data_IF_576108007578
#
_entry.id   IF_576108007578
#
_cell.length_a   1.000
_cell.length_b   1.000
_cell.length_c   1.000
_cell.angle_alpha   90.00
_cell.angle_beta   90.00
_cell.angle_gamma   90.00
#
_symmetry.space_group_name_H-M   'P 1'
#
loop_
_entity.id
_entity.type
_entity.pdbx_description
1 polymer ?
#
# COMPACT_ATOMS: atom_id res chain seq x y z
N UNK A 1 17.22 -11.46 9.95
CA UNK A 1 16.50 -12.73 10.22
C UNK A 1 16.72 -12.90 11.54
N UNK A 2 17.41 -12.01 12.75
CA UNK A 2 17.75 -12.55 14.04
C UNK A 2 16.47 -11.61 14.67
N UNK A 3 15.79 -10.38 13.98
CA UNK A 3 14.93 -9.46 14.79
C UNK A 3 13.50 -10.09 14.04
N UNK A 4 12.53 -9.95 15.26
CA UNK A 4 11.22 -9.91 15.15
C UNK A 4 10.41 -9.19 14.80
N UNK A 5 10.87 -7.83 14.38
CA UNK A 5 9.94 -7.02 13.48
C UNK A 5 10.92 -6.33 12.43
N UNK A 6 10.82 -6.24 11.29
CA UNK A 6 11.72 -5.40 10.47
C UNK A 6 10.94 -5.10 9.24
N UNK A 7 10.62 -3.45 9.12
CA UNK A 7 10.02 -3.04 7.86
C UNK A 7 11.02 -2.69 6.95
N UNK A 8 10.64 -2.70 5.71
CA UNK A 8 11.52 -2.16 4.89
C UNK A 8 10.94 -1.55 3.44
N UNK A 9 11.01 -0.21 3.06
CA UNK A 9 10.74 0.33 2.02
C UNK A 9 11.70 0.76 1.42
N UNK A 10 11.20 0.29 0.02
CA UNK A 10 11.96 0.27 -1.23
C UNK A 10 11.72 0.72 -2.56
N UNK A 11 11.90 2.00 -3.09
CA UNK A 11 11.50 2.53 -4.03
C UNK A 11 11.77 2.29 -5.77
N UNK A 12 12.92 1.46 -5.63
CA UNK A 12 13.23 0.68 -6.43
C UNK A 12 14.18 2.06 -7.63
N UNK A 13 14.12 2.84 -6.73
CA UNK A 13 14.90 4.07 -7.85
C UNK A 13 14.18 5.19 -8.93
N UNK A 14 12.72 4.96 -7.95
CA UNK A 14 11.91 5.62 -8.90
C UNK A 14 11.41 7.13 -8.41
N UNK A 15 11.95 7.63 -10.08
CA UNK A 15 11.99 9.03 -9.89
C UNK A 15 10.38 9.61 -9.78
N UNK A 16 10.04 9.73 -8.81
CA UNK A 16 8.75 10.35 -8.77
C UNK A 16 8.40 11.33 -7.88
N UNK A 17 7.43 12.06 -7.99
CA UNK A 17 7.38 13.47 -7.46
C UNK A 17 7.38 13.33 -5.95
N UNK A 18 7.85 14.03 -4.87
CA UNK A 18 7.39 13.73 -3.28
C UNK A 18 8.46 12.13 -2.60
N UNK A 19 9.22 11.55 -3.39
CA UNK A 19 10.43 10.56 -3.43
C UNK A 19 11.23 11.12 -2.28
N UNK A 20 11.59 10.75 -1.21
CA UNK A 20 11.92 11.33 0.30
C UNK A 20 13.79 10.52 0.44
N UNK A 21 13.38 9.44 0.20
CA UNK A 21 14.25 7.58 0.12
C UNK A 21 14.67 7.11 -1.01
N UNK A 22 15.51 6.61 -1.16
CA UNK A 22 15.70 4.93 -1.68
C UNK A 22 15.30 3.87 -1.39
N UNK A 23 16.06 3.69 -0.39
CA UNK A 23 15.35 2.75 0.91
C UNK A 23 15.34 3.38 2.61
N UNK A 24 14.28 2.77 3.08
CA UNK A 24 14.43 2.77 4.68
C UNK A 24 14.17 1.36 5.38
N UNK A 25 14.67 1.38 6.37
CA UNK A 25 14.78 0.17 7.04
C UNK A 25 14.35 0.22 8.68
N UNK A 26 13.64 -0.11 8.76
CA UNK A 26 13.02 -0.18 10.58
C UNK A 26 13.26 -1.87 11.22
N UNK A 27 14.30 -1.68 12.27
CA UNK A 27 14.12 -3.00 13.40
C UNK A 27 14.06 -2.76 14.09
N UNK A 28 13.81 -3.81 14.80
CA UNK A 28 13.14 -4.19 16.42
C UNK A 28 12.13 -2.65 16.65
N UNK A 29 11.59 -2.94 18.04
CA UNK A 29 10.83 -2.48 18.34
C UNK A 29 11.35 -1.66 20.11
N UNK A 30 10.88 0.06 20.66
CA UNK A 30 11.61 0.44 21.83
C UNK A 30 9.95 0.38 22.31
N UNK A 31 9.09 0.92 21.42
CA UNK A 31 7.39 0.91 21.93
C UNK A 31 6.31 0.57 20.23
N UNK A 32 5.96 -0.38 21.05
CA UNK A 32 4.67 -0.77 19.68
C UNK A 32 3.30 -0.36 20.39
N UNK A 33 2.47 -0.33 19.56
CA UNK A 33 0.67 -0.25 19.61
C UNK A 33 0.25 -1.39 18.91
N UNK A 34 -0.63 -2.44 19.28
CA UNK A 34 -1.65 -3.62 18.79
C UNK A 34 -2.88 -3.30 19.12
N UNK A 35 -3.78 -3.31 17.85
CA UNK A 35 -5.34 -3.86 18.06
C UNK A 35 -6.07 -3.87 16.92
N UNK A 36 -6.82 -4.45 17.35
CA UNK A 36 -7.98 -4.82 16.36
C UNK A 36 -9.32 -4.00 16.30
N UNK A 37 -9.63 -4.11 14.97
CA UNK A 37 -11.06 -2.93 15.17
C UNK A 37 -11.81 -2.91 16.32
N UNK A 38 -12.29 -1.64 16.58
CA UNK A 38 -13.30 -0.99 18.10
C UNK A 38 -12.82 -0.52 18.47
N UNK A 39 -11.62 0.14 18.88
CA UNK A 39 -11.30 1.30 19.76
C UNK A 39 -9.39 1.47 19.24
N UNK A 40 -9.61 0.79 17.84
CA UNK A 40 -7.83 1.19 17.55
C UNK A 40 -7.28 2.42 16.79
N UNK A 41 -7.68 3.09 16.44
CA UNK A 41 -7.88 4.89 16.42
C UNK A 41 -7.34 5.52 17.61
N UNK A 42 -8.22 5.30 18.22
CA UNK A 42 -7.94 5.60 19.75
C UNK A 42 -6.64 5.12 20.63
N UNK A 43 -6.14 4.22 20.38
CA UNK A 43 -5.02 3.75 20.78
C UNK A 43 -3.79 3.78 20.00
N UNK A 44 -4.11 4.29 18.70
CA UNK A 44 -3.09 4.78 17.95
C UNK A 44 -2.91 6.82 18.20
N UNK A 45 -3.70 6.82 18.68
CA UNK A 45 -3.46 8.48 18.64
C UNK A 45 -2.82 8.94 20.37
N UNK A 46 -3.21 8.11 21.41
CA UNK A 46 -2.12 8.18 22.46
C UNK A 46 -0.92 7.43 22.10
N UNK A 47 -0.85 6.12 21.64
CA UNK A 47 0.30 5.77 21.30
C UNK A 47 1.51 7.04 20.84
N UNK A 48 0.80 7.33 19.12
CA UNK A 48 1.32 8.80 18.69
C UNK A 48 1.73 9.90 19.23
N UNK A 49 0.99 10.44 20.30
CA UNK A 49 0.80 11.51 21.59
C UNK A 49 2.21 10.91 22.34
N UNK A 50 2.49 9.98 22.80
CA UNK A 50 3.18 9.79 23.84
C UNK A 50 5.03 9.26 23.16
N UNK A 51 5.22 9.10 22.07
CA UNK A 51 6.00 9.25 21.26
C UNK A 51 6.47 10.06 19.44
N UNK A 52 6.83 10.89 19.72
CA UNK A 52 7.25 11.89 19.26
C UNK A 52 8.28 11.68 18.49
N UNK A 53 8.35 10.42 17.60
CA UNK A 53 9.63 9.53 16.59
C UNK A 53 8.99 9.04 15.90
N UNK A 54 10.30 8.56 14.63
CA UNK A 54 9.90 7.63 13.62
C UNK A 54 8.51 6.65 13.78
N UNK A 55 7.84 6.38 13.27
CA UNK A 55 6.92 5.06 13.02
C UNK A 55 6.52 4.51 12.30
N UNK A 56 6.22 3.10 12.79
CA UNK A 56 6.36 2.12 11.24
C UNK A 56 5.30 1.44 11.56
N UNK A 57 4.51 0.88 10.57
CA UNK A 57 3.37 -0.07 10.67
C UNK A 57 2.21 -0.37 9.76
N UNK A 58 1.17 -0.65 9.80
CA UNK A 58 0.64 -1.08 9.23
C UNK A 58 -1.27 -0.91 9.58
N UNK A 59 -1.99 -0.25 8.77
CA UNK A 59 -3.38 -0.22 8.31
C UNK A 59 -4.46 -1.63 7.93
N UNK A 60 -4.87 -2.82 8.72
CA UNK A 60 -6.00 -3.54 8.24
C UNK A 60 -7.38 -3.20 7.38
N UNK A 61 -7.41 -3.74 6.65
CA UNK A 61 -8.72 -3.64 5.88
C UNK A 61 -10.23 -3.60 6.91
N UNK A 62 -9.94 -4.41 8.21
CA UNK A 62 -10.82 -4.77 8.67
C UNK A 62 -11.18 -3.40 9.78
N UNK A 63 -10.27 -2.69 10.14
CA UNK A 63 -10.32 -0.75 10.70
C UNK A 63 -12.03 -0.06 10.12
N UNK A 64 -11.97 -0.89 8.57
CA UNK A 64 -13.55 -0.24 8.59
C UNK A 64 -14.27 -0.37 9.26
N UNK A 65 -14.72 -1.26 9.93
CA UNK A 65 -15.57 -2.20 10.84
C UNK A 65 -15.49 -0.90 12.46
N UNK A 66 -14.83 -0.77 12.28
CA UNK A 66 -14.83 0.39 13.92
C UNK A 66 -15.55 1.84 12.96
N UNK A 67 -14.66 2.22 12.48
CA UNK A 67 -15.42 3.40 11.01
C UNK A 67 -17.06 3.29 10.67
N UNK A 68 -17.09 2.48 10.52
CA UNK A 68 -18.78 2.32 9.61
C UNK A 68 -19.47 0.94 10.43
N UNK A 69 -20.27 1.04 10.44
CA UNK A 69 -21.43 -0.41 11.02
C UNK A 69 -21.39 -1.49 9.96
N UNK A 70 -20.05 -2.40 9.96
CA UNK A 70 -19.71 -3.29 8.90
C UNK A 70 -19.09 -4.38 9.70
N UNK A 71 -19.49 -5.63 9.50
CA UNK A 71 -19.44 -6.70 9.57
C UNK A 71 -18.20 -7.68 9.01
N UNK A 72 -17.24 -8.35 9.00
CA UNK A 72 -16.79 -9.39 7.88
C UNK A 72 -17.31 -10.85 8.93
N UNK A 73 -17.50 -11.57 7.71
CA UNK A 73 -17.61 -13.26 7.82
C UNK A 73 -16.57 -13.92 7.26
N UNK A 74 -15.84 -13.11 7.02
CA UNK A 74 -14.76 -14.04 5.87
C UNK A 74 -13.71 -14.59 7.11
N UNK A 75 -13.34 -15.75 6.52
CA UNK A 75 -11.58 -16.48 7.59
C UNK A 75 -10.15 -15.55 7.52
N UNK A 76 -9.61 -14.95 8.19
CA UNK A 76 -8.46 -14.52 8.71
C UNK A 76 -7.32 -15.79 8.85
N UNK A 77 -6.70 -15.97 7.97
CA UNK A 77 -5.45 -17.20 7.67
C UNK A 77 -4.46 -16.93 8.36
N UNK A 78 -3.89 -15.67 8.06
CA UNK A 78 -2.82 -15.18 8.17
C UNK A 78 -2.79 -14.66 9.83
N UNK A 79 -3.81 -13.60 10.33
CA UNK A 79 -4.06 -13.05 11.89
C UNK A 79 -3.11 -12.12 11.45
N UNK A 80 -2.42 -11.01 10.60
CA UNK A 80 -2.18 -10.25 11.37
C UNK A 80 -3.41 -9.18 12.19
N UNK A 81 -2.96 -8.43 13.02
CA UNK A 81 -3.60 -7.30 13.72
C UNK A 81 -4.27 -6.36 13.14
N UNK A 82 -5.32 -5.82 13.16
CA UNK A 82 -5.84 -4.62 12.62
C UNK A 82 -5.04 -3.92 12.26
N UNK A 83 -4.24 -3.58 13.62
CA UNK A 83 -3.34 -2.12 13.68
C UNK A 83 -1.80 -3.01 14.43
N UNK A 84 -0.82 -2.50 13.64
CA UNK A 84 0.10 -2.27 14.55
C UNK A 84 1.09 -1.46 13.98
N UNK A 85 1.68 -0.23 14.88
CA UNK A 85 2.52 0.41 14.70
C UNK A 85 3.37 0.21 15.96
N UNK A 86 4.68 1.07 15.82
CA UNK A 86 6.28 0.60 16.53
C UNK A 86 7.14 2.32 16.32
N UNK A 87 7.80 2.08 17.16
CA UNK A 87 8.79 3.01 17.26
C UNK A 87 10.13 1.85 17.29
N UNK A 88 10.80 2.38 16.03
CA UNK A 88 12.17 1.27 16.24
C UNK A 88 13.15 1.74 16.40
N UNK A 89 13.84 0.35 16.83
CA UNK A 89 15.54 0.63 18.08
C UNK A 89 16.40 1.46 17.03
N UNK A 90 16.80 0.66 15.64
CA UNK A 90 17.26 1.09 14.42
C UNK A 90 16.05 1.46 13.07
N UNK A 91 17.09 2.67 12.36
CA UNK A 91 16.61 2.93 11.61
C UNK A 91 17.94 3.49 10.02
N UNK A 92 17.61 3.14 9.32
CA UNK A 92 19.08 2.84 8.13
C UNK A 92 17.79 3.16 7.06
N UNK A 93 18.29 4.30 6.58
CA UNK A 93 18.20 5.32 5.38
C UNK A 93 19.11 5.00 4.76
N UNK A 94 19.01 4.61 3.14
CA UNK A 94 19.46 5.02 2.35
C UNK A 94 19.32 6.14 1.26
N UNK A 95 19.92 7.09 0.88
CA UNK A 95 19.46 8.11 -0.32
C UNK A 95 20.65 8.74 -1.08
N UNK A 96 20.43 8.46 -2.56
CA UNK A 96 21.88 8.98 -3.07
C UNK A 96 22.54 7.91 -2.54
N UNK A 97 24.33 8.46 -2.48
CA UNK A 97 24.90 7.78 -2.22
C UNK A 97 25.15 7.91 -0.36
N UNK A 98 24.12 8.66 -0.13
CA UNK A 98 24.55 8.33 1.98
C UNK A 98 23.57 7.46 2.44
N UNK A 99 24.08 6.86 3.43
CA UNK A 99 24.38 5.75 4.17
C UNK A 99 23.61 6.41 5.79
N UNK A 100 22.12 6.89 6.21
CA UNK A 100 22.10 7.51 7.48
C UNK A 100 21.51 6.47 8.50
N UNK A 101 22.06 5.93 9.44
CA UNK A 101 21.91 4.87 10.63
C UNK A 101 21.76 5.97 11.97
N UNK A 102 20.05 5.86 12.25
CA UNK A 102 19.54 6.25 13.33
C UNK A 102 19.61 5.15 14.72
N UNK A 103 19.78 4.67 16.14
CA UNK A 103 19.74 3.83 16.37
C UNK A 103 19.76 4.28 17.97
N UNK A 104 18.71 4.20 18.75
CA UNK A 104 18.79 3.97 20.44
C UNK A 104 19.70 3.43 21.24
N UNK A 105 20.79 4.18 21.24
CA UNK A 105 22.12 3.63 21.58
C UNK A 105 23.34 3.61 21.22
N UNK A 106 24.28 3.27 21.38
CA UNK A 106 25.43 3.29 20.82
C UNK A 106 26.18 2.44 19.79
N UNK A 107 25.53 1.86 19.65
CA UNK A 107 26.07 0.17 18.50
C UNK A 107 26.19 0.74 17.03
N UNK A 108 25.73 2.08 16.99
CA UNK A 108 25.66 2.72 15.41
C UNK A 108 26.60 2.13 14.55
N UNK A 109 27.86 1.64 14.96
CA UNK A 109 29.33 1.63 14.35
C UNK A 109 29.40 0.04 14.09
N UNK A 110 28.89 -0.87 14.79
CA UNK A 110 28.79 -2.73 14.33
C UNK A 110 27.58 -2.00 13.76
N UNK A 111 26.16 -1.57 13.57
CA UNK A 111 25.59 -1.70 12.63
C UNK A 111 25.79 -1.56 10.96
N UNK A 112 27.05 -0.39 11.31
CA UNK A 112 27.64 -0.06 9.63
C UNK A 112 28.56 -0.71 8.84
N UNK A 113 29.02 -1.30 10.24
CA UNK A 113 30.32 -2.37 9.96
C UNK A 113 29.59 -3.78 9.64
N UNK A 114 28.30 -4.29 9.90
CA UNK A 114 27.62 -5.18 9.50
C UNK A 114 26.96 -5.07 8.37
N UNK A 115 26.52 -3.63 7.66
CA UNK A 115 26.00 -3.38 7.14
C UNK A 115 27.37 -3.41 5.35
N UNK A 116 28.24 -2.64 5.64
CA UNK A 116 29.30 -2.46 4.71
C UNK A 116 30.01 -3.84 4.61
N UNK A 117 30.19 -4.48 5.32
CA UNK A 117 31.42 -5.50 5.72
C UNK A 117 30.91 -7.32 5.42
N UNK A 118 29.74 -7.14 4.88
CA UNK A 118 29.07 -8.48 4.30
C UNK A 118 28.86 -8.27 2.78
N UNK A 119 29.76 -9.35 1.90
CA UNK A 119 29.39 -9.50 0.74
C UNK A 119 27.83 -9.82 0.62
N UNK A 120 27.69 -9.28 -0.20
CA UNK A 120 26.15 -9.74 -0.96
C UNK A 120 26.17 -11.07 -1.39
N UNK A 121 25.58 -11.51 -0.15
CA UNK A 121 25.22 -13.66 -0.15
C UNK A 121 24.32 -13.68 -1.56
N UNK A 122 25.01 -14.96 -2.21
CA UNK A 122 24.75 -15.32 -3.76
C UNK A 122 23.50 -15.63 -2.68
N UNK A 123 22.04 -14.97 -3.16
CA UNK A 123 20.89 -16.06 -3.16
C UNK A 123 20.88 -17.05 -3.51
N UNK A 124 20.52 -17.96 -3.03
CA UNK A 124 20.79 -19.69 -3.03
C UNK A 124 19.37 -19.63 -3.75
N UNK A 125 19.58 -19.53 -5.23
CA UNK A 125 17.98 -20.05 -6.24
C UNK A 125 17.47 -21.38 -5.93
N UNK A 126 17.24 -21.31 -4.58
CA UNK A 126 16.16 -22.59 -5.07
C UNK A 126 15.38 -22.89 -5.85
N UNK A 127 15.58 -24.48 -6.40
CA UNK A 127 14.70 -25.04 -7.55
C UNK A 127 13.37 -24.71 -7.23
N UNK A 128 13.22 -24.68 -8.78
CA UNK A 128 11.48 -24.68 -8.89
C UNK A 128 10.62 -25.66 -8.06
N UNK A 129 10.31 -25.89 -7.05
CA UNK A 129 9.12 -26.94 -6.25
C UNK A 129 8.19 -25.83 -7.10
N UNK A 130 7.34 -26.95 -7.87
CA UNK A 130 6.03 -26.87 -8.54
C UNK A 130 4.84 -26.49 -6.92
N UNK A 131 5.10 -25.56 -6.77
CA UNK A 131 3.73 -25.46 -5.51
C UNK A 131 2.76 -25.38 -6.07
N UNK A 132 1.27 -25.95 -5.28
CA UNK A 132 0.62 -25.86 -6.31
C UNK A 132 -0.77 -24.73 -5.41
N UNK A 133 -0.94 -23.47 -6.16
CA UNK A 133 -2.06 -22.78 -5.72
C UNK A 133 -3.01 -22.77 -5.65
N UNK A 134 -4.18 -22.40 -4.64
CA UNK A 134 -5.43 -23.12 -4.51
C UNK A 134 -5.99 -21.50 -4.75
N UNK A 135 -7.30 -21.42 -4.98
CA UNK A 135 -7.77 -20.29 -4.75
C UNK A 135 -9.07 -20.37 -3.85
N UNK A 136 -9.61 -19.31 -3.38
CA UNK A 136 -10.93 -19.31 -2.61
C UNK A 136 -12.16 -19.07 -3.50
N UNK A 137 -12.17 -18.63 -3.93
CA UNK A 137 -13.31 -18.69 -5.51
C UNK A 137 -12.93 -20.25 -6.62
N UNK A 138 -13.98 -20.56 -6.70
CA UNK A 138 -13.73 -21.40 -7.87
C UNK A 138 -13.87 -20.53 -9.14
N UNK A 139 -13.72 -20.84 -10.00
CA UNK A 139 -13.69 -20.21 -11.35
C UNK A 139 -15.20 -20.20 -11.80
N UNK A 140 -16.34 -21.04 -11.62
CA UNK A 140 -17.77 -20.54 -11.54
C UNK A 140 -18.43 -19.90 -10.55
N UNK A 141 -17.91 -19.96 -9.37
CA UNK A 141 -18.44 -18.75 -7.78
C UNK A 141 -17.64 -17.41 -8.57
N UNK A 142 -16.90 -17.51 -8.99
CA UNK A 142 -16.14 -16.17 -9.00
C UNK A 142 -17.02 -15.19 -10.65
N UNK A 143 -17.56 -15.76 -11.51
CA UNK A 143 -18.08 -15.45 -12.98
C UNK A 143 -19.48 -15.25 -11.86
N UNK A 144 -20.09 -16.13 -11.22
CA UNK A 144 -21.59 -15.43 -10.75
C UNK A 144 -21.69 -14.53 -9.46
N UNK A 145 -20.71 -14.03 -8.63
CA UNK A 145 -20.32 -13.37 -7.94
C UNK A 145 -20.20 -11.90 -8.91
N UNK A 146 -19.74 -12.01 -9.59
CA UNK A 146 -19.09 -10.97 -10.62
C UNK A 146 -20.45 -10.78 -11.13
N UNK A 147 -21.38 -11.68 -12.03
CA UNK A 147 -22.68 -11.29 -12.44
C UNK A 147 -23.41 -10.78 -11.52
N UNK A 148 -23.37 -11.27 -10.26
CA UNK A 148 -24.40 -10.61 -9.31
C UNK A 148 -23.88 -9.02 -8.64
N UNK A 149 -22.37 -8.55 -8.73
CA UNK A 149 -22.08 -7.25 -8.49
C UNK A 149 -22.64 -6.63 -10.15
N UNK A 150 -22.93 -6.98 -11.09
CA UNK A 150 -23.18 -6.13 -12.48
C UNK A 150 -24.54 -6.23 -12.31
N UNK A 151 -25.59 -6.69 -11.50
CA UNK A 151 -26.85 -6.36 -11.06
C UNK A 151 -27.00 -5.33 -10.72
N UNK A 152 -26.00 -5.35 -9.53
CA UNK A 152 -26.33 -4.27 -8.12
C UNK A 152 -25.44 -2.99 -9.01
N UNK A 153 -24.88 -2.89 -9.54
CA UNK A 153 -23.98 -1.67 -10.62
C UNK A 153 -25.68 -1.01 -11.47
N UNK A 154 -26.12 -2.16 -12.25
CA UNK A 154 -27.12 -2.01 -13.10
C UNK A 154 -28.52 -1.29 -12.60
N UNK A 155 -28.43 -1.81 -10.72
CA UNK A 155 -29.20 -1.41 -10.35
C UNK A 155 -29.42 -0.07 -9.89
N UNK A 156 -27.89 0.78 -9.98
CA UNK A 156 -27.94 1.58 -8.95
C UNK A 156 -27.45 1.52 -7.63
N UNK A 157 -26.89 0.50 -7.46
CA UNK A 157 -26.61 0.55 -5.73
C UNK A 157 -25.16 0.77 -5.40
N UNK A 158 -24.09 0.26 -6.29
CA UNK A 158 -22.90 1.52 -6.68
C UNK A 158 -22.78 1.55 -8.14
N UNK A 159 -21.40 2.37 -8.55
CA UNK A 159 -20.98 2.69 -9.90
C UNK A 159 -19.47 1.95 -10.37
N UNK A 160 -19.23 1.44 -9.08
CA UNK A 160 -17.94 0.50 -9.10
C UNK A 160 -17.62 -0.20 -7.70
N UNK A 161 -17.35 -1.34 -7.62
CA UNK A 161 -16.76 -2.32 -6.61
C UNK A 161 -15.50 -2.82 -6.90
N UNK A 162 -14.37 -2.98 -6.11
CA UNK A 162 -13.11 -3.94 -6.47
C UNK A 162 -13.11 -5.04 -5.74
N UNK A 163 -13.86 -5.79 -6.07
CA UNK A 163 -13.98 -7.41 -5.95
C UNK A 163 -12.53 -8.68 -5.87
N UNK A 164 -12.34 -8.78 -4.67
CA UNK A 164 -10.99 -9.65 -4.57
C UNK A 164 -11.08 -11.03 -4.49
N UNK A 165 -10.28 -11.42 -5.16
CA UNK A 165 -9.82 -13.11 -5.41
C UNK A 165 -8.50 -13.22 -4.27
N UNK A 166 -8.68 -13.86 -3.25
CA UNK A 166 -7.47 -14.97 -2.81
C UNK A 166 -6.84 -16.04 -3.05
N UNK A 167 -5.38 -16.08 -4.07
CA UNK A 167 -5.27 -17.03 -4.09
C UNK A 167 -3.92 -17.59 -2.81
N UNK A 168 -3.87 -19.08 -2.36
CA UNK A 168 -3.24 -19.43 -1.24
C UNK A 168 -2.39 -20.53 -1.83
N UNK A 169 -1.25 -20.83 -0.44
CA UNK A 169 -0.55 -21.99 -0.63
C UNK A 169 -0.36 -22.36 0.93
N UNK A 170 -1.39 -23.62 1.17
CA UNK A 170 -1.00 -23.91 2.40
C UNK A 170 0.75 -24.39 3.45
N UNK A 171 1.17 -24.67 2.57
CA UNK A 171 2.93 -25.09 3.03
C UNK A 171 4.18 -24.33 2.13
N UNK A 172 4.74 -23.54 2.41
CA UNK A 172 5.60 -22.78 1.54
C UNK A 172 7.31 -22.75 2.02
N UNK A 173 7.65 -23.89 1.72
CA UNK A 173 9.32 -23.96 2.18
C UNK A 173 10.35 -22.96 1.71
N UNK A 174 10.00 -21.84 1.60
CA UNK A 174 11.12 -20.74 1.25
C UNK A 174 11.38 -19.59 2.12
N UNK A 175 12.71 -19.18 2.80
CA UNK A 175 13.01 -18.33 3.17
C UNK A 175 11.78 -16.68 2.75
N UNK A 176 11.19 -15.93 3.20
CA UNK A 176 10.56 -14.83 2.69
C UNK A 176 11.26 -13.30 2.61
N UNK A 177 12.58 -13.69 2.69
CA UNK A 177 13.48 -12.61 2.03
C UNK A 177 14.35 -12.97 0.62
N UNK A 178 14.24 -13.96 0.64
CA UNK A 178 14.19 -14.74 -0.92
C UNK A 178 13.10 -14.65 -1.92
N UNK A 179 11.94 -15.09 -1.16
CA UNK A 179 10.74 -14.38 -1.78
C UNK A 179 10.74 -12.77 -2.25
N UNK A 180 10.88 -12.03 -1.34
CA UNK A 180 10.76 -10.73 -1.28
C UNK A 180 11.72 -10.67 -2.66
N UNK A 181 13.03 -10.94 -2.46
CA UNK A 181 13.74 -10.44 -3.54
C UNK A 181 13.83 -10.73 -5.08
N UNK A 182 13.17 -11.49 -5.05
CA UNK A 182 12.34 -12.30 -6.25
C UNK A 182 11.14 -11.34 -7.17
N UNK A 183 10.16 -11.44 -6.17
CA UNK A 183 9.26 -10.17 -6.30
C UNK A 183 9.84 -9.16 -6.66
N UNK A 184 10.61 -8.61 -6.02
CA UNK A 184 11.42 -7.11 -6.15
C UNK A 184 11.80 -6.79 -8.02
N UNK A 185 12.22 -8.23 -8.37
CA UNK A 185 12.90 -8.12 -9.28
C UNK A 185 12.15 -7.71 -10.74
N UNK A 186 10.92 -9.34 -10.31
CA UNK A 186 9.83 -9.56 -11.72
C UNK A 186 8.85 -8.37 -11.31
N UNK A 187 8.67 -7.31 -10.29
CA UNK A 187 7.89 -6.44 -10.24
C UNK A 187 7.99 -5.58 -9.55
N UNK A 188 9.20 -4.46 -9.52
CA UNK A 188 10.01 -3.48 -8.81
C UNK A 188 9.08 -2.09 -9.22
N UNK A 189 8.85 -2.14 -8.04
CA UNK A 189 7.37 -0.51 -7.75
C UNK A 189 7.96 -0.08 -6.98
N UNK A 190 7.35 1.49 -6.96
CA UNK A 190 7.90 2.66 -5.98
C UNK A 190 7.39 2.48 -4.69
N UNK A 191 6.49 1.60 -4.08
CA UNK A 191 5.91 1.53 -2.25
C UNK A 191 6.33 -0.19 -2.70
N UNK A 192 7.42 -0.13 -2.73
CA UNK A 192 7.63 -2.04 -2.36
C UNK A 192 8.09 -2.17 -0.81
N UNK A 193 7.43 -3.21 -0.24
CA UNK A 193 7.82 -3.05 1.29
C UNK A 193 8.09 -4.80 1.45
N UNK A 194 9.33 -5.17 2.61
CA UNK A 194 9.28 -6.17 3.26
C UNK A 194 8.90 -6.06 4.63
N UNK A 195 7.65 -6.80 4.96
CA UNK A 195 7.41 -6.30 6.76
C UNK A 195 6.96 -7.71 7.16
N UNK A 196 8.17 -7.74 8.30
CA UNK A 196 7.96 -8.99 9.60
C UNK A 196 7.66 -8.65 10.43
N UNK A 197 6.58 -9.12 11.06
CA UNK A 197 6.00 -8.95 12.39
C UNK A 197 5.87 -10.66 12.94
N UNK A 198 7.10 -10.85 13.74
CA UNK A 198 7.27 -12.03 14.51
C UNK A 198 7.27 -12.76 13.79
N UNK A 199 6.79 -14.25 13.55
CA UNK A 199 5.98 -14.94 12.18
C UNK A 199 5.62 -15.29 11.13
N UNK A 200 4.84 -13.51 11.32
CA UNK A 200 4.16 -13.16 9.94
C UNK A 200 5.01 -12.30 8.94
N UNK A 201 4.59 -12.08 7.57
CA UNK A 201 5.22 -11.93 6.70
C UNK A 201 4.65 -10.98 5.57
N UNK A 202 4.41 -9.90 5.25
CA UNK A 202 3.75 -8.53 4.09
C UNK A 202 5.50 -8.69 3.00
N UNK A 203 4.80 -8.97 1.74
CA UNK A 203 6.08 -8.81 0.90
C UNK A 203 4.81 -8.35 -0.28
N UNK A 204 5.41 -6.91 -0.32
CA UNK A 204 4.74 -5.62 -1.27
C UNK A 204 5.57 -5.39 -2.50
N UNK A 205 4.74 -5.37 -3.74
CA UNK A 205 5.08 -4.76 -4.43
C UNK A 205 4.15 -3.62 -5.17
N UNK A 206 3.48 -2.70 -4.53
CA UNK A 206 2.54 -1.51 -4.65
C UNK A 206 3.43 -0.36 -5.62
N UNK A 207 2.55 -0.35 -6.75
CA UNK A 207 3.19 1.06 -7.55
C UNK A 207 2.02 2.30 -6.84
N UNK A 208 0.91 2.08 -6.19
CA UNK A 208 -0.09 3.18 -5.36
C UNK A 208 0.57 4.21 -4.35
N UNK A 209 0.91 5.56 -4.14
CA UNK A 209 0.78 6.07 -2.47
C UNK A 209 -0.94 6.01 -2.37
N UNK A 210 -0.50 5.60 -1.67
CA UNK A 210 -2.22 5.93 -0.68
C UNK A 210 -2.16 7.68 -0.16
N UNK A 211 -1.33 7.87 0.70
CA UNK A 211 -1.07 9.10 1.01
C UNK A 211 0.40 9.80 1.80
N UNK A 212 0.71 11.17 1.36
CA UNK A 212 1.35 11.59 1.84
C UNK A 212 1.66 12.71 2.09
N UNK A 213 1.91 12.92 3.50
CA UNK A 213 1.60 14.37 4.15
C UNK A 213 3.00 15.21 4.75
N UNK A 214 2.97 16.47 4.68
CA UNK A 214 4.17 16.90 4.72
C UNK A 214 4.03 18.41 5.00
N UNK A 215 4.15 18.85 6.70
CA UNK A 215 3.95 19.72 6.85
C UNK A 215 2.21 20.16 7.03
N UNK A 216 1.22 21.12 6.44
CA UNK A 216 0.14 20.95 6.26
C UNK A 216 -0.43 20.49 5.38
N UNK A 217 0.49 19.92 3.96
CA UNK A 217 0.02 19.65 3.00
C UNK A 217 -0.10 18.71 2.85
N UNK A 218 -1.16 17.86 2.40
CA UNK A 218 -1.70 16.41 1.83
C UNK A 218 -1.78 16.13 0.80
N UNK A 219 -1.65 15.22 0.07
CA UNK A 219 -1.86 14.38 -1.62
C UNK A 219 -2.01 12.87 -1.16
N UNK A 220 -3.41 12.54 -2.55
CA UNK A 220 -3.21 10.99 -2.53
C UNK A 220 -2.73 10.98 -3.99
N UNK A 221 -2.66 9.52 -4.77
CA UNK A 221 -2.39 9.07 -6.19
C UNK A 221 -2.77 8.05 -6.56
N UNK A 222 -4.35 7.97 -6.31
CA UNK A 222 -4.81 7.03 -6.79
C UNK A 222 -4.77 6.31 -7.93
N UNK A 223 -4.56 4.81 -8.59
CA UNK A 223 -4.25 4.22 -10.00
C UNK A 223 -5.62 3.98 -10.68
N UNK A 224 -6.24 4.32 -11.86
CA UNK A 224 -7.35 3.48 -12.32
C UNK A 224 -7.00 3.76 -13.34
N UNK A 225 -6.95 2.41 -14.38
CA UNK A 225 -6.27 2.13 -15.90
C UNK A 225 -4.67 2.11 -15.85
N UNK A 226 -5.16 0.62 -16.64
CA UNK A 226 -3.65 0.10 -17.14
C UNK A 226 -3.25 -0.70 -18.26
N UNK A 227 -2.17 -0.45 -19.11
CA UNK A 227 -2.21 -1.39 -20.15
C UNK A 227 -0.66 -1.91 -20.19
N UNK A 228 -0.44 -3.23 -20.99
CA UNK A 228 0.87 -3.44 -20.83
C UNK A 228 1.69 -2.53 -21.69
N UNK A 229 3.10 -2.57 -21.23
CA UNK A 229 4.44 -2.00 -22.34
C UNK A 229 4.44 -3.46 -23.45
N UNK A 230 5.08 -2.07 -24.51
CA UNK A 230 5.85 -2.79 -25.35
C UNK A 230 7.10 -2.72 -25.06
N UNK A 231 7.98 -3.29 -24.63
CA UNK A 231 9.85 -3.12 -24.60
C UNK A 231 10.68 -3.46 -25.78
N UNK A 232 9.60 -4.31 -26.68
CA UNK A 232 10.41 -4.76 -27.78
C UNK A 232 9.96 -3.00 -29.20
N UNK A 233 9.12 -3.11 -29.54
CA UNK A 233 8.50 -2.02 -30.63
C UNK A 233 8.18 -0.81 -29.86
N UNK A 234 9.24 0.42 -30.32
CA UNK A 234 8.74 1.48 -29.61
C UNK A 234 7.18 1.94 -29.94
N UNK A 235 6.79 1.52 -31.25
CA UNK A 235 5.90 2.39 -32.23
C UNK A 235 4.84 1.74 -31.54
N UNK A 236 4.32 0.32 -31.02
CA UNK A 236 3.52 -0.64 -30.77
C UNK A 236 3.03 0.20 -29.08
N UNK A 237 4.21 0.10 -28.27
CA UNK A 237 4.53 0.87 -26.63
C UNK A 237 3.82 2.26 -27.07
N UNK A 238 4.03 3.33 -27.63
CA UNK A 238 3.32 4.08 -28.09
C UNK A 238 2.11 4.15 -28.31
N UNK A 239 1.77 3.35 -28.91
CA UNK A 239 0.13 3.49 -29.24
C UNK A 239 -0.31 2.89 -28.20
N UNK A 240 0.18 1.74 -27.60
CA UNK A 240 -0.60 1.09 -26.53
C UNK A 240 -0.94 2.58 -24.92
N UNK A 241 0.61 3.31 -24.66
CA UNK A 241 -0.03 4.51 -24.28
C UNK A 241 -1.11 5.22 -24.73
N UNK A 242 -1.10 5.81 -25.62
CA UNK A 242 -2.42 6.93 -26.51
C UNK A 242 -3.43 6.38 -26.24
N UNK A 243 -3.61 4.78 -26.70
CA UNK A 243 -4.86 3.90 -26.08
C UNK A 243 -5.38 4.19 -24.59
N UNK A 244 -4.64 3.95 -23.72
CA UNK A 244 -5.05 4.23 -22.10
C UNK A 244 -5.38 5.67 -21.94
N UNK A 245 -4.68 6.50 -22.39
CA UNK A 245 -4.79 8.09 -22.21
C UNK A 245 -6.12 8.29 -23.02
N UNK A 246 -6.56 7.82 -24.06
CA UNK A 246 -7.84 8.07 -24.78
C UNK A 246 -9.13 7.09 -24.73
N UNK A 247 -8.87 6.25 -23.41
CA UNK A 247 -9.98 4.73 -22.92
C UNK A 247 -10.88 6.06 -22.34
N UNK A 248 -11.94 5.93 -22.91
CA UNK A 248 -13.30 6.40 -21.89
C UNK A 248 -13.37 5.70 -20.65
N UNK A 249 -13.84 4.30 -20.57
CA UNK A 249 -13.91 3.37 -19.80
C UNK A 249 -12.69 3.74 -18.25
N UNK A 250 -11.33 3.41 -18.51
CA UNK A 250 -10.04 4.13 -17.52
C UNK A 250 -10.45 5.19 -17.35
N UNK A 251 -10.84 6.53 -17.55
CA UNK A 251 -11.10 7.75 -17.39
C UNK A 251 -12.21 7.65 -16.69
N UNK A 252 -13.28 7.25 -16.75
CA UNK A 252 -14.38 7.32 -16.42
C UNK A 252 -14.39 6.51 -14.82
N UNK A 253 -13.51 5.67 -14.73
CA UNK A 253 -12.91 4.61 -13.42
C UNK A 253 -12.05 5.71 -12.20
N UNK A 254 -11.35 6.23 -13.20
CA UNK A 254 -10.31 7.06 -12.45
C UNK A 254 -10.89 8.48 -12.30
N UNK A 255 -12.59 8.98 -12.65
CA UNK A 255 -12.66 9.80 -12.17
C UNK A 255 -13.23 9.98 -10.91
N UNK A 256 -14.24 8.53 -11.09
CA UNK A 256 -15.11 8.24 -9.47
C UNK A 256 -14.35 7.81 -8.56
N UNK A 257 -12.83 7.41 -8.53
CA UNK A 257 -12.20 7.41 -7.50
C UNK A 257 -11.26 8.26 -7.25
N UNK A 258 -10.74 9.20 -7.87
CA UNK A 258 -10.90 11.20 -7.58
C UNK A 258 -11.73 11.36 -7.24
N UNK A 259 -13.15 11.16 -7.36
CA UNK A 259 -14.29 11.82 -6.30
C UNK A 259 -14.52 11.09 -4.81
N UNK A 260 -14.33 9.65 -5.08
CA UNK A 260 -13.22 9.17 -3.87
C UNK A 260 -12.56 9.70 -2.55
N UNK A 261 -11.55 9.91 -3.57
CA UNK A 261 -10.49 10.70 -2.56
C UNK A 261 -10.88 11.69 -2.64
N UNK A 262 -11.48 13.03 -3.07
CA UNK A 262 -11.93 14.29 -2.94
C UNK A 262 -12.84 14.32 -1.31
N UNK A 263 -13.28 13.77 -1.67
CA UNK A 263 -14.89 13.34 -0.42
C UNK A 263 -13.83 13.26 1.03
N UNK A 264 -13.12 11.95 0.74
CA UNK A 264 -12.15 11.91 2.19
C UNK A 264 -11.31 12.78 2.50
N UNK A 265 -10.75 13.40 1.49
CA UNK A 265 -9.58 14.68 1.81
C UNK A 265 -10.60 15.81 2.46
N UNK A 266 -11.80 16.07 1.83
CA UNK A 266 -12.23 17.32 2.09
C UNK A 266 -13.27 17.19 3.49
N UNK A 267 -13.04 16.41 4.37
CA UNK A 267 -13.53 16.01 5.66
C UNK A 267 -12.25 16.40 6.37
N UNK A 268 -10.79 16.36 6.20
CA UNK A 268 -10.01 17.19 6.86
C UNK A 268 -8.85 18.00 6.30
N UNK A 269 -9.37 18.09 5.10
CA UNK A 269 -8.49 20.09 4.44
C UNK A 269 -9.33 20.91 4.73
N UNK A 270 -8.63 22.14 4.63
CA UNK A 270 -9.78 23.52 5.10
C UNK A 270 -10.22 23.65 3.77
N UNK A 271 -11.37 24.60 3.81
CA UNK A 271 -12.48 24.33 2.89
C UNK A 271 -11.64 25.12 1.58
N UNK A 272 -12.47 24.93 0.18
CA UNK A 272 -11.71 25.39 -0.85
C UNK A 272 -9.98 25.15 -0.97
N UNK A 273 -9.72 24.22 -0.14
CA UNK A 273 -7.63 23.99 -0.38
C UNK A 273 -7.84 22.54 -0.93
N UNK A 274 -9.23 21.54 -1.07
CA UNK A 274 -8.94 20.25 -1.79
C UNK A 274 -9.10 20.33 -3.66
N UNK A 275 -7.89 20.09 -4.38
CA UNK A 275 -7.78 20.03 -5.80
C UNK A 275 -7.21 19.17 -6.28
N UNK A 276 -7.84 18.67 -7.45
CA UNK A 276 -6.95 17.58 -8.40
C UNK A 276 -5.74 18.43 -8.98
N UNK A 277 -4.76 17.86 -8.68
CA UNK A 277 -3.25 18.80 -9.18
C UNK A 277 -2.79 18.05 -10.19
N UNK A 278 -3.24 16.85 -10.91
CA UNK A 278 -3.04 16.08 -12.08
C UNK A 278 -4.50 14.85 -12.48
N UNK A 279 -5.09 15.05 -13.28
CA UNK A 279 -6.29 14.25 -14.06
C UNK A 279 -5.36 13.24 -14.80
N UNK A 280 -5.32 12.11 -15.21
CA UNK A 280 -5.19 11.09 -15.77
C UNK A 280 -3.73 11.45 -16.36
N UNK A 281 -2.50 11.53 -15.46
CA UNK A 281 -1.35 11.24 -16.16
C UNK A 281 -0.86 10.05 -16.05
N UNK A 282 -0.18 9.57 -17.48
CA UNK A 282 0.03 8.81 -18.12
C UNK A 282 1.53 7.89 -17.48
N UNK A 283 1.79 7.37 -16.27
CA UNK A 283 3.17 6.99 -15.65
C UNK A 283 3.63 5.23 -16.39
N UNK A 284 4.96 5.63 -17.21
CA UNK A 284 5.23 4.15 -17.10
C UNK A 284 5.95 3.85 -16.30
N UNK A 285 5.75 2.03 -15.79
CA UNK A 285 6.36 1.41 -15.12
C UNK A 285 7.29 0.32 -16.52
N UNK A 286 8.06 -0.81 -15.35
CA UNK A 286 8.49 -1.46 -16.60
C UNK A 286 8.15 -2.50 -17.53
N UNK A 287 6.63 -2.76 -16.94
CA UNK A 287 6.01 -4.04 -17.38
C UNK A 287 4.36 -3.50 -17.76
N UNK A 288 4.38 -1.97 -17.23
CA UNK A 288 2.87 -1.55 -17.41
C UNK A 288 2.97 0.13 -17.53
N UNK A 289 1.76 1.14 -18.55
CA UNK A 289 1.77 2.56 -18.01
C UNK A 289 0.36 2.30 -17.06
N UNK A 290 0.35 3.13 -16.76
CA UNK A 290 -0.76 3.23 -15.53
C UNK A 290 -1.51 4.70 -15.53
N UNK A 291 -2.92 5.15 -15.46
CA UNK A 291 -3.44 6.12 -15.77
C UNK A 291 -3.52 6.35 -14.08
N UNK A 292 -2.38 7.54 -13.33
CA UNK A 292 -2.50 8.29 -12.19
C UNK A 292 -3.11 9.66 -12.21
N UNK A 293 -3.99 9.83 -11.20
CA UNK A 293 -4.13 11.45 -10.93
C UNK A 293 -4.04 11.46 -9.49
N UNK A 294 -3.65 13.16 -9.32
CA UNK A 294 -3.40 13.82 -8.34
C UNK A 294 -4.08 14.18 -7.46
N UNK A 295 -4.39 13.87 -6.42
CA UNK A 295 -5.53 14.87 -4.92
C UNK A 295 -4.27 15.82 -4.53
N UNK A 296 -4.79 16.86 -4.49
CA UNK A 296 -4.17 17.55 -3.14
C UNK A 296 -4.89 18.51 -2.31
N UNK A 297 -4.54 19.03 -1.09
CA UNK A 297 -5.45 19.76 0.15
C UNK A 297 -4.54 20.54 1.48
N UNK A 298 -4.83 21.24 1.79
CA UNK A 298 -4.23 21.61 2.80
C UNK A 298 -5.02 21.28 4.54
N UNK A 299 -3.93 20.29 5.29
CA UNK A 299 -4.96 20.25 6.54
C UNK A 299 -5.29 21.35 7.75
N UNK A 300 -5.49 21.04 8.38
CA UNK A 300 -6.16 22.06 9.59
C UNK A 300 -4.70 21.79 10.26
N UNK A 301 -4.54 22.74 11.19
CA UNK A 301 -3.27 22.53 12.48
C UNK A 301 -3.83 22.00 13.40
N UNK A 302 -4.86 21.38 13.61
CA UNK A 302 -5.46 20.48 15.05
C UNK A 302 -5.88 19.43 14.26
N UNK A 303 -5.94 18.59 12.98
CA UNK A 303 -5.99 18.03 12.47
C UNK A 303 -4.90 16.25 12.67
N UNK A 304 -5.26 15.87 13.76
CA UNK A 304 -4.31 14.50 13.96
C UNK A 304 -3.71 13.60 12.95
N UNK A 305 -2.93 12.76 12.96
CA UNK A 305 -2.57 11.39 11.84
C UNK A 305 -3.66 11.18 11.95
N UNK A 306 -4.42 10.22 13.29
CA UNK A 306 -5.72 9.42 13.41
C UNK A 306 -6.73 9.78 12.63
N UNK A 307 -7.09 10.93 12.78
CA UNK A 307 -8.60 11.91 11.93
C UNK A 307 -8.05 11.65 10.52
N UNK A 308 -7.02 12.00 9.92
CA UNK A 308 -6.68 11.53 8.33
C UNK A 308 -6.59 10.31 8.01
N UNK A 309 -6.23 9.02 9.29
CA UNK A 309 -6.94 7.79 9.22
C UNK A 309 -8.22 7.63 8.68
N UNK A 310 -8.60 7.99 9.89
CA UNK A 310 -10.45 7.65 9.91
C UNK A 310 -10.95 8.38 9.61
N UNK A 311 -10.74 9.22 8.14
CA UNK A 311 -11.38 10.17 6.79
C UNK A 311 -10.99 9.64 5.78
N UNK A 312 -10.17 8.60 5.59
CA UNK A 312 -9.94 7.80 4.23
C UNK A 312 -9.51 6.14 4.65
N UNK A 313 -9.39 5.85 5.40
CA UNK A 313 -8.89 3.91 5.32
C UNK A 313 -10.60 3.66 5.46
N UNK A 314 -11.00 2.74 4.65
CA UNK A 314 -9.97 2.09 3.30
C UNK A 314 -9.85 3.12 2.43
N UNK A 315 -8.30 2.81 1.99
CA UNK A 315 -8.46 3.66 0.62
C UNK A 315 -9.36 3.49 -0.41
N UNK A 316 -9.65 4.82 -1.42
CA UNK A 316 -11.17 4.68 -2.16
C UNK A 316 -10.62 3.34 -3.11
N UNK A 317 -9.27 3.20 -3.70
CA UNK A 317 -8.87 2.31 -4.80
C UNK A 317 -9.30 0.79 -4.61
N UNK A 318 -9.31 0.23 -3.09
CA UNK A 318 -9.23 -0.59 -2.42
C UNK A 318 -10.87 -1.02 -1.97
N UNK A 319 -11.88 0.03 -2.62
CA UNK A 319 -13.40 -0.20 -1.81
C UNK A 319 -14.41 -0.59 -3.32
N UNK A 320 -14.70 1.13 -3.70
CA UNK A 320 -16.02 1.26 -4.69
C UNK A 320 -16.67 2.22 -4.67
N UNK A 321 -17.79 2.90 -5.50
CA UNK A 321 -18.04 4.03 -5.39
C UNK A 321 -19.52 3.82 -5.27
N UNK A 322 -20.51 4.15 -4.79
CA UNK A 322 -20.53 5.02 -2.96
C UNK A 322 -19.99 4.22 -2.01
N UNK A 323 -18.51 4.50 -1.77
CA UNK A 323 -17.40 3.77 -0.33
C UNK A 323 -18.37 3.03 -0.04
N UNK A 324 -19.62 3.29 1.01
CA UNK A 324 -20.16 2.50 2.21
C UNK A 324 -20.97 1.66 1.56
N UNK A 325 -21.51 1.72 0.61
CA UNK A 325 -22.43 1.09 -0.41
C UNK A 325 -21.53 -0.30 -1.37
N UNK A 326 -20.62 -0.14 -1.48
CA UNK A 326 -19.57 -0.47 -1.82
C UNK A 326 -19.42 -1.62 -1.08
N UNK A 327 -18.47 -1.42 0.15
CA UNK A 327 -18.22 -2.21 1.21
C UNK A 327 -19.56 -3.03 1.89
N UNK A 328 -20.58 -2.49 1.83
CA UNK A 328 -21.87 -3.34 2.22
C UNK A 328 -22.03 -4.93 1.23
N UNK A 329 -21.69 -4.54 -0.09
CA UNK A 329 -21.91 -5.61 -1.19
C UNK A 329 -20.85 -6.60 -1.12
N UNK A 330 -19.61 -6.18 -0.74
CA UNK A 330 -18.46 -7.14 -0.53
C UNK A 330 -18.81 -8.37 0.67
#
# INVERSE_FOLDING_TARGET
NQSNICFCLDDHQYKMPGHTFECILAVNSIADVKANAGNAFQQLDLFLRQNDDWCFGHLGYDLKNELENLHSKNADYIQFPDLFFFVPETVVILKESELIIGVCGDNHLAIASAITGKPVGNVKRNTKALVKVNSRFSKKDYIQTIAAIKEHILRGDCYELNFCQEFYVDIIDTDPLDLYMSLSKESPNPFSSYYKLNDKYLLCASPERYIKKTGTAIMSQPIKGTTRRNIVDDKVDFEHKIALQNSRKDRSENIMVVDLVRNDLSKICREGSVKVSELFGIYAFPQVYQMISTISGEIGGDVSVTDIFSATVPMGSMTGAPKISAMQLM
#
